data_IF_934283207861
#
_entry.id   IF_934283207861
#
_cell.length_a   1.000
_cell.length_b   1.000
_cell.length_c   1.000
_cell.angle_alpha   90.00
_cell.angle_beta   90.00
_cell.angle_gamma   90.00
#
_symmetry.space_group_name_H-M   'P 1'
#
loop_
_entity.id
_entity.type
_entity.pdbx_description
1 polymer ?
#
# COMPACT_ATOMS: atom_id res chain seq x y z
N UNK A 1 -1.23 23.78 5.46
CA UNK A 1 -1.24 22.72 6.33
C UNK A 1 -0.73 21.60 5.78
N UNK A 2 -0.07 20.50 6.06
CA UNK A 2 0.39 18.88 5.38
C UNK A 2 -0.56 18.15 4.93
N UNK A 3 -0.66 17.56 3.58
CA UNK A 3 -1.18 16.30 3.39
C UNK A 3 -1.08 15.14 4.02
N UNK A 4 -2.10 14.68 4.54
CA UNK A 4 -2.20 13.44 5.03
C UNK A 4 -2.47 12.01 4.30
N UNK A 5 -1.49 11.14 4.43
CA UNK A 5 -1.92 9.82 3.91
C UNK A 5 -1.90 8.73 4.76
N UNK A 6 -2.63 7.33 3.82
CA UNK A 6 -2.29 6.43 4.77
C UNK A 6 -1.41 5.38 4.20
N UNK A 7 -0.94 4.76 4.18
CA UNK A 7 0.00 3.16 4.00
C UNK A 7 -1.25 1.80 4.68
N UNK A 8 -1.48 1.43 3.66
CA UNK A 8 -2.01 0.49 4.61
C UNK A 8 -1.32 -1.12 3.92
N UNK A 9 -1.23 -2.11 4.55
CA UNK A 9 -0.04 -3.05 4.50
C UNK A 9 -1.58 -4.46 4.84
N UNK A 10 -1.38 -5.24 3.88
CA UNK A 10 -2.37 -6.58 4.19
C UNK A 10 -1.83 -7.93 5.04
N UNK A 11 -2.36 -8.89 4.62
CA UNK A 11 -1.77 -10.15 5.37
C UNK A 11 -0.29 -10.54 5.36
N UNK A 12 0.47 -11.04 6.45
CA UNK A 12 1.97 -11.46 6.29
C UNK A 12 3.02 -10.54 5.96
N UNK A 13 2.60 -9.19 5.79
CA UNK A 13 3.43 -7.91 5.77
C UNK A 13 4.22 -7.46 6.89
N UNK A 14 3.62 -7.97 8.37
CA UNK A 14 4.41 -8.09 8.92
C UNK A 14 5.60 -8.71 9.67
N UNK A 15 5.52 -9.58 8.76
CA UNK A 15 6.95 -10.94 8.76
C UNK A 15 7.87 -10.22 7.74
N UNK A 16 7.38 -9.63 7.09
CA UNK A 16 8.50 -9.17 6.29
C UNK A 16 10.04 -9.07 6.85
N UNK A 17 11.12 -9.90 5.73
CA UNK A 17 12.55 -9.74 5.95
C UNK A 17 12.55 -11.33 6.70
N UNK A 18 11.36 -11.61 7.24
CA UNK A 18 11.90 -12.90 7.76
C UNK A 18 10.95 -14.24 7.07
N UNK A 19 9.91 -13.70 5.61
CA UNK A 19 9.89 -14.70 4.77
C UNK A 19 10.62 -14.45 3.27
N UNK A 20 10.17 -15.59 2.52
CA UNK A 20 10.82 -15.52 1.51
C UNK A 20 11.61 -14.46 0.96
N UNK A 21 12.80 -14.45 1.07
CA UNK A 21 13.75 -12.95 1.27
C UNK A 21 14.03 -12.86 -0.53
N UNK A 22 13.93 -13.97 -1.37
CA UNK A 22 13.94 -14.27 -3.03
C UNK A 22 12.75 -13.21 -3.32
N UNK A 23 11.60 -12.91 -2.98
CA UNK A 23 10.66 -12.60 -3.45
C UNK A 23 10.37 -11.02 -2.69
N UNK A 24 10.58 -11.08 -1.35
CA UNK A 24 10.48 -9.69 -0.64
C UNK A 24 11.71 -9.22 -0.18
N UNK A 25 12.67 -9.33 -0.41
CA UNK A 25 13.81 -8.49 0.23
C UNK A 25 14.67 -8.89 2.03
N UNK A 26 15.25 -8.57 2.24
CA UNK A 26 15.65 -8.85 3.65
C UNK A 26 15.42 -7.37 4.67
N UNK A 27 14.99 -6.89 4.28
CA UNK A 27 14.33 -5.11 4.56
C UNK A 27 12.85 -5.76 6.11
N UNK A 28 13.13 -5.72 7.24
CA UNK A 28 12.08 -5.98 8.18
C UNK A 28 10.88 -5.01 8.21
N UNK A 29 9.94 -5.16 8.55
CA UNK A 29 8.66 -3.93 8.22
C UNK A 29 9.31 -3.14 9.16
N UNK A 30 9.64 -3.50 10.05
CA UNK A 30 10.06 -2.41 10.90
C UNK A 30 10.57 -1.17 10.58
N UNK A 31 12.27 -1.67 9.52
CA UNK A 31 12.63 -0.45 8.39
C UNK A 31 12.10 -0.28 7.66
N UNK A 32 10.95 -1.10 7.23
CA UNK A 32 10.45 -0.42 6.16
C UNK A 32 9.22 1.05 6.58
N UNK A 33 9.17 0.94 7.60
CA UNK A 33 8.53 1.93 8.28
C UNK A 33 8.91 2.74 8.93
N UNK A 34 10.02 2.69 9.15
CA UNK A 34 11.25 3.74 9.62
C UNK A 34 11.70 4.62 8.22
N UNK A 35 12.00 3.91 7.59
CA UNK A 35 12.29 4.59 5.92
C UNK A 35 11.04 5.14 5.05
N UNK A 36 9.86 4.45 5.49
CA UNK A 36 8.52 5.39 4.86
C UNK A 36 8.56 7.01 5.82
N UNK A 37 8.26 6.81 7.12
CA UNK A 37 8.15 7.87 7.62
C UNK A 37 9.24 9.02 7.85
N UNK A 38 10.35 8.26 7.58
CA UNK A 38 11.30 9.27 7.26
C UNK A 38 11.20 10.03 5.60
N UNK A 39 10.81 9.77 4.67
CA UNK A 39 10.67 9.87 3.05
C UNK A 39 9.45 11.18 3.68
N UNK A 40 8.57 10.64 4.48
CA UNK A 40 7.35 11.63 4.43
C UNK A 40 7.70 12.90 4.79
N UNK A 41 8.22 12.68 6.26
CA UNK A 41 8.80 14.23 6.81
C UNK A 41 9.80 14.62 5.72
N UNK A 42 10.71 14.20 5.18
CA UNK A 42 11.18 15.29 3.86
C UNK A 42 10.77 16.13 3.39
N UNK A 43 9.66 15.25 2.57
CA UNK A 43 8.80 16.02 1.65
C UNK A 43 7.65 16.70 2.37
N UNK A 44 7.54 16.54 3.05
CA UNK A 44 6.48 17.65 4.52
C UNK A 44 4.73 16.92 4.07
N UNK A 45 5.19 15.48 4.15
CA UNK A 45 3.72 14.74 4.56
C UNK A 45 3.62 13.62 5.60
N UNK A 46 2.22 14.32 6.46
CA UNK A 46 2.09 13.07 7.43
C UNK A 46 1.08 11.82 7.31
N UNK A 47 2.07 10.86 7.75
CA UNK A 47 1.98 9.47 6.98
C UNK A 47 1.56 8.79 8.39
N UNK A 48 0.40 7.95 7.95
CA UNK A 48 -0.25 7.28 9.68
C UNK A 48 0.62 5.84 8.50
N UNK A 49 1.36 4.84 8.71
CA UNK A 49 1.64 3.18 8.21
C UNK A 49 1.24 1.98 9.41
N UNK A 50 0.19 1.27 8.53
CA UNK A 50 -0.42 0.44 9.31
C UNK A 50 -0.57 -0.97 8.90
N UNK A 51 -0.85 -1.77 9.59
CA UNK A 51 -1.09 -3.58 8.67
C UNK A 51 -2.26 -4.31 9.39
N UNK A 52 -2.95 -5.29 8.95
CA UNK A 52 -3.26 -5.88 9.56
C UNK A 52 -3.45 -7.48 8.85
N UNK A 53 -3.72 -8.34 9.41
CA UNK A 53 -4.30 -10.42 9.02
C UNK A 53 -5.38 -10.05 8.71
N UNK A 54 -6.28 -9.55 8.75
CA UNK A 54 -7.91 -9.12 9.00
C UNK A 54 -8.57 -8.43 8.48
N UNK A 55 -8.97 -9.32 6.97
CA UNK A 55 -9.87 -8.77 5.92
C UNK A 55 -10.56 -7.33 6.39
N UNK A 56 -11.38 -7.55 7.34
CA UNK A 56 -12.50 -6.89 8.03
C UNK A 56 -11.98 -5.84 9.16
N UNK A 57 -10.94 -5.49 9.53
CA UNK A 57 -9.74 -4.89 9.68
C UNK A 57 -9.53 -3.41 8.95
N UNK A 58 -9.11 -4.43 7.68
CA UNK A 58 -8.62 -3.39 6.72
C UNK A 58 -9.87 -2.97 5.56
N UNK A 59 -10.90 -3.54 5.77
CA UNK A 59 -12.13 -2.76 5.48
C UNK A 59 -12.21 -1.39 5.55
N UNK A 60 -12.36 -1.57 7.29
CA UNK A 60 -12.61 -0.48 8.56
C UNK A 60 -11.67 0.65 8.45
N UNK A 61 -10.22 0.58 8.05
CA UNK A 61 -8.90 0.90 7.91
C UNK A 61 -9.78 2.18 6.67
N UNK A 62 -9.88 0.96 5.94
CA UNK A 62 -10.23 2.07 4.26
C UNK A 62 -11.44 2.84 4.43
N UNK A 63 -12.50 2.62 5.28
CA UNK A 63 -13.42 3.34 5.07
C UNK A 63 -13.34 4.48 5.98
N UNK A 64 -12.64 4.18 7.19
CA UNK A 64 -12.07 5.38 8.17
C UNK A 64 -11.34 6.56 7.48
N UNK A 65 -10.65 6.01 6.89
CA UNK A 65 -9.47 6.57 5.81
C UNK A 65 -10.14 7.89 4.83
N UNK A 66 -11.62 7.84 4.35
CA UNK A 66 -12.19 8.43 3.67
C UNK A 66 -12.43 10.11 3.91
N UNK A 67 -12.18 10.14 5.63
CA UNK A 67 -12.34 11.38 6.31
C UNK A 67 -11.45 11.97 6.48
N UNK A 68 -10.32 11.38 7.02
CA UNK A 68 -9.03 11.84 7.65
C UNK A 68 -7.64 11.97 6.45
N UNK A 69 -7.91 10.97 5.35
CA UNK A 69 -6.69 11.22 4.51
C UNK A 69 -7.03 11.67 3.21
N UNK A 70 -5.93 12.26 2.60
CA UNK A 70 -6.15 12.79 0.87
C UNK A 70 -5.47 11.79 0.09
N UNK A 71 -4.70 11.06 0.56
CA UNK A 71 -4.53 9.69 -0.03
C UNK A 71 -3.91 8.73 0.44
N UNK A 72 -3.56 7.40 -0.11
CA UNK A 72 -3.67 6.03 0.28
C UNK A 72 -2.58 5.32 -0.33
N UNK A 73 -1.56 4.65 0.28
CA UNK A 73 -0.86 3.55 -0.57
C UNK A 73 -1.10 2.21 0.01
N UNK A 74 -1.85 1.12 -0.94
CA UNK A 74 -2.17 0.17 -0.46
C UNK A 74 -1.67 -1.37 -0.97
N UNK A 75 -0.94 -1.92 -0.15
CA UNK A 75 -0.62 -3.05 -0.14
C UNK A 75 -1.18 -4.42 0.28
N UNK A 76 -2.25 -5.06 -0.27
CA UNK A 76 -3.71 -5.76 -0.03
C UNK A 76 -2.76 -7.03 0.28
N UNK A 77 -2.16 -7.55 -0.16
CA UNK A 77 -0.98 -8.76 -0.65
C UNK A 77 -1.89 -9.61 -1.06
N UNK A 78 -1.67 -10.85 -0.35
CA UNK A 78 -2.94 -11.59 -1.12
C UNK A 78 -4.60 -11.48 -1.68
N UNK A 79 -4.91 -10.52 -0.55
CA UNK A 79 -6.55 -10.59 -0.17
C UNK A 79 -6.44 -9.15 -2.18
N UNK A 80 -5.08 -8.54 -2.61
CA UNK A 80 -5.65 -7.99 -3.85
C UNK A 80 -5.99 -9.38 -4.99
N UNK A 81 -5.75 -10.47 -4.74
CA UNK A 81 -6.40 -11.21 -5.77
C UNK A 81 -7.74 -11.77 -5.06
N UNK A 82 -8.31 -11.62 -4.33
CA UNK A 82 -9.52 -12.29 -3.75
C UNK A 82 -10.67 -11.65 -3.01
N UNK A 83 -9.96 -10.58 -2.50
CA UNK A 83 -10.99 -9.42 -1.58
C UNK A 83 -11.92 -8.57 -2.55
N UNK A 84 -12.89 -8.82 -2.50
CA UNK A 84 -14.27 -8.05 -3.29
C UNK A 84 -14.85 -6.87 -2.18
N UNK A 85 -14.74 -7.45 -0.96
CA UNK A 85 -14.91 -6.53 0.12
C UNK A 85 -13.91 -5.27 0.29
N UNK A 86 -12.29 -5.86 -0.07
CA UNK A 86 -11.49 -4.66 -0.01
C UNK A 86 -11.56 -3.84 -1.37
N UNK A 87 -12.06 -4.16 -2.68
CA UNK A 87 -12.24 -3.50 -3.94
C UNK A 87 -13.20 -2.28 -3.70
N UNK A 88 -14.69 -2.85 -2.89
CA UNK A 88 -15.69 -2.30 -2.80
C UNK A 88 -15.27 -0.88 -1.93
N UNK A 89 -14.55 -1.64 -1.02
CA UNK A 89 -14.20 -0.67 0.16
C UNK A 89 -13.25 0.63 -0.34
N UNK A 90 -12.36 0.34 -1.25
CA UNK A 90 -11.03 1.08 -1.73
C UNK A 90 -11.78 2.08 -2.84
N UNK A 91 -12.98 1.58 -3.88
CA UNK A 91 -14.24 2.29 -4.54
C UNK A 91 -14.68 3.37 -3.81
N UNK A 92 -14.70 3.70 -2.53
CA UNK A 92 -15.60 4.34 -1.84
C UNK A 92 -14.83 5.76 -1.63
N UNK A 93 -13.70 5.54 -1.31
CA UNK A 93 -12.50 6.16 -0.99
C UNK A 93 -12.27 7.74 -1.92
N UNK A 94 -12.18 7.40 -2.69
CA UNK A 94 -12.59 8.75 -4.03
C UNK A 94 -11.50 9.89 -4.29
N UNK A 95 -10.04 9.41 -3.67
CA UNK A 95 -9.27 10.08 -3.64
C UNK A 95 -8.19 9.16 -4.34
N UNK A 96 -6.81 9.95 -4.65
CA UNK A 96 -5.66 9.17 -5.24
C UNK A 96 -5.37 7.76 -4.25
N UNK A 97 -5.10 6.66 -4.79
CA UNK A 97 -4.79 5.65 -4.48
C UNK A 97 -3.72 4.80 -5.10
N UNK A 98 -2.16 4.57 -4.51
CA UNK A 98 -1.50 3.66 -5.49
C UNK A 98 -1.74 2.02 -4.94
N UNK A 99 -1.69 1.02 -6.21
CA UNK A 99 -1.16 0.17 -5.56
C UNK A 99 -0.15 0.00 -5.37
N UNK A 100 0.36 -1.33 -4.69
CA UNK A 100 2.24 -1.46 -4.51
C UNK A 100 2.04 -2.95 -3.99
N UNK A 101 3.35 -3.43 -4.93
CA UNK A 101 3.48 -5.09 -4.85
C UNK A 101 5.00 -4.81 -4.45
N UNK A 102 5.24 -5.86 -3.25
CA UNK A 102 6.79 -5.65 -3.25
C UNK A 102 7.72 -6.75 -4.73
N UNK A 103 7.32 -8.02 -4.35
CA UNK A 103 7.21 -8.39 -5.58
C UNK A 103 6.82 -8.36 -7.10
N UNK A 104 7.29 -8.99 -8.20
CA UNK A 104 6.98 -8.55 -9.71
C UNK A 104 5.94 -9.91 -9.60
N UNK A 105 4.87 -9.65 -9.54
CA UNK A 105 3.36 -10.63 -9.36
C UNK A 105 2.92 -11.04 -10.76
N UNK A 106 3.57 -10.49 -11.57
CA UNK A 106 4.13 -10.98 -13.08
C UNK A 106 4.64 -12.24 -13.75
N UNK A 107 5.46 -12.53 -12.44
CA UNK A 107 6.56 -13.55 -12.96
C UNK A 107 6.32 -14.49 -11.58
N UNK A 108 4.94 -14.75 -11.06
CA UNK A 108 4.62 -15.04 -9.58
C UNK A 108 3.64 -16.27 -10.30
N UNK A 109 2.93 -17.21 -9.49
CA UNK A 109 1.78 -17.86 -9.94
C UNK A 109 0.65 -16.99 -10.90
N UNK A 110 -0.41 -18.00 -11.53
CA UNK A 110 -0.61 -17.49 -12.10
C UNK A 110 -1.68 -16.74 -11.90
N UNK A 111 -2.64 -16.78 -10.93
CA UNK A 111 -3.44 -16.17 -9.87
C UNK A 111 -2.82 -15.00 -9.46
N UNK A 112 -2.03 -14.81 -9.55
CA UNK A 112 -1.44 -13.94 -8.83
C UNK A 112 -1.35 -12.23 -9.69
N UNK A 113 -1.52 -12.57 -10.82
CA UNK A 113 -1.05 -12.07 -11.72
C UNK A 113 -2.75 -11.26 -12.00
N UNK A 114 -3.67 -11.55 -11.56
CA UNK A 114 -4.52 -10.70 -11.95
C UNK A 114 -5.28 -10.25 -10.51
N UNK A 115 -5.55 -8.94 -10.99
CA UNK A 115 -5.71 -7.66 -9.70
C UNK A 115 -7.04 -7.42 -9.21
N UNK A 116 -8.06 -7.53 -8.41
CA UNK A 116 -9.09 -7.22 -8.15
C UNK A 116 -9.19 -5.54 -8.15
N UNK A 117 -8.24 -4.70 -7.77
CA UNK A 117 -7.80 -3.30 -7.78
C UNK A 117 -7.28 -2.55 -8.40
N UNK A 118 -6.62 -3.14 -9.42
CA UNK A 118 -5.94 -2.49 -10.04
C UNK A 118 -6.55 -1.10 -11.22
N UNK A 119 -8.39 -1.62 -11.13
CA UNK A 119 -8.86 -1.34 -12.30
C UNK A 119 -9.79 0.08 -11.75
N UNK A 120 -9.68 0.45 -10.47
CA UNK A 120 -10.04 1.37 -9.32
C UNK A 120 -9.45 2.01 -8.81
N UNK A 121 -8.18 2.32 -8.60
CA UNK A 121 -7.08 2.90 -8.14
C UNK A 121 -6.50 3.37 -8.94
N UNK A 122 -5.72 4.83 -8.59
CA UNK A 122 -5.15 5.95 -9.52
C UNK A 122 -4.24 5.08 -9.83
N UNK A 123 -3.16 4.57 -9.69
CA UNK A 123 -2.08 4.31 -10.47
C UNK A 123 -1.30 2.78 -9.72
N UNK A 124 0.10 1.79 -10.09
CA UNK A 124 0.38 1.17 -9.14
C UNK A 124 1.90 0.85 -9.72
N UNK A 125 2.77 0.71 -8.42
CA UNK A 125 3.90 0.13 -8.47
C UNK A 125 4.28 -1.42 -8.35
N UNK A 126 4.89 -2.15 -8.99
CA UNK A 126 5.33 -3.70 -8.92
C UNK A 126 6.67 -4.00 -9.23
N UNK A 127 7.04 -4.81 -7.89
CA UNK A 127 8.38 -5.32 -8.60
C UNK A 127 9.55 -4.48 -8.16
N UNK A 128 9.27 -3.32 -7.82
CA UNK A 128 10.68 -3.06 -6.97
C UNK A 128 10.97 -3.02 -5.88
N UNK A 129 10.71 -3.55 -5.44
CA UNK A 129 11.24 -4.03 -3.43
C UNK A 129 10.25 -3.59 -2.96
N UNK A 130 10.99 -2.86 -1.77
CA UNK A 130 10.66 -2.48 -0.35
C UNK A 130 10.39 -0.44 -1.16
N UNK A 131 11.44 -0.37 -1.74
CA UNK A 131 11.85 0.87 -2.54
C UNK A 131 10.74 1.06 -3.48
N UNK A 132 9.74 0.46 -3.18
CA UNK A 132 8.11 1.04 -4.35
C UNK A 132 7.49 1.51 -3.29
N UNK A 133 7.51 1.29 -1.87
CA UNK A 133 6.56 2.64 -1.00
C UNK A 133 7.37 3.92 -1.25
N UNK A 134 8.84 3.79 -1.40
CA UNK A 134 8.79 5.44 -1.30
C UNK A 134 8.95 5.79 -2.61
N UNK A 135 9.06 5.29 -3.11
CA UNK A 135 8.23 6.32 -4.47
C UNK A 135 6.69 6.38 -5.34
N UNK A 136 6.12 5.62 -4.02
CA UNK A 136 4.84 6.23 -3.91
C UNK A 136 4.47 6.95 -3.56
N UNK A 137 5.05 7.02 -2.30
CA UNK A 137 4.88 8.01 -1.39
C UNK A 137 5.40 9.41 -2.09
N UNK A 138 6.57 9.26 -2.98
CA UNK A 138 6.63 10.80 -3.93
C UNK A 138 5.62 10.94 -4.91
N UNK A 139 5.19 10.09 -5.89
CA UNK A 139 3.87 10.03 -6.38
C UNK A 139 2.39 10.43 -5.80
N UNK A 140 2.37 10.14 -4.87
CA UNK A 140 1.23 10.78 -3.89
C UNK A 140 1.30 11.86 -3.56
N UNK A 141 2.42 12.48 -3.35
CA UNK A 141 2.80 13.96 -3.10
C UNK A 141 2.34 14.92 -4.52
N UNK A 142 3.13 14.43 -5.81
CA UNK A 142 2.32 15.10 -6.73
C UNK A 142 1.13 14.69 -7.15
N UNK A 143 0.55 14.28 -6.82
CA UNK A 143 -1.06 13.96 -7.38
C UNK A 143 -1.72 14.78 -6.05
N UNK A 144 -1.09 15.43 -5.11
CA UNK A 144 -2.04 16.31 -4.14
C UNK A 144 -1.93 17.92 -4.27
N UNK A 145 -0.64 17.71 -4.80
CA UNK A 145 -0.20 19.40 -5.04
C UNK A 145 -0.90 20.14 -5.91
N UNK A 146 -2.11 19.52 -6.77
CA UNK A 146 -2.70 19.80 -7.23
C UNK A 146 -3.44 21.33 -6.97
#
# INVERSE_FOLDING_TARGET
MNNKIIIINGPNLNLLGEREQSQYGSTTFKELKENCIKKSNEIGIELKFTQSNIEGELVSLIQNARNKYDGMIINAAGFTHTSVAIRDALDLFKKPIIELHISNIYKREEFRQKSLISDIVTGGIFGLGTEGYILAIISLQKFLQK
#
